data_IF_097323246911
#
_entry.id   IF_097323246911
#
_cell.length_a   1.000
_cell.length_b   1.000
_cell.length_c   1.000
_cell.angle_alpha   90.00
_cell.angle_beta   90.00
_cell.angle_gamma   90.00
#
_symmetry.space_group_name_H-M   'P 1'
#
loop_
_entity.id
_entity.type
_entity.pdbx_description
1 polymer ?
#
# COMPACT_ATOMS: atom_id res chain seq x y z
N UNK A 1 -9.68 -5.46 28.47
CA UNK A 1 -8.83 -4.45 27.66
C UNK A 1 -9.06 -4.00 26.24
N UNK A 2 -9.89 -3.58 25.36
CA UNK A 2 -9.85 -3.70 24.00
C UNK A 2 -9.52 -2.76 23.67
N UNK A 3 -7.91 -3.52 23.01
CA UNK A 3 -6.95 -2.64 22.55
C UNK A 3 -7.89 -2.17 21.26
N UNK A 4 -7.50 -0.93 21.28
CA UNK A 4 -8.28 -0.15 20.09
C UNK A 4 -6.85 -0.03 18.65
N UNK A 5 -7.79 -1.01 17.68
CA UNK A 5 -7.32 -1.00 16.48
C UNK A 5 -7.29 -0.29 15.90
N UNK A 6 -5.92 0.01 15.36
CA UNK A 6 -5.75 0.92 14.16
C UNK A 6 -6.63 0.54 12.32
N UNK A 7 -7.36 1.06 11.91
CA UNK A 7 -7.85 1.34 10.30
C UNK A 7 -6.55 1.61 9.21
N UNK A 8 -6.63 0.40 8.49
CA UNK A 8 -5.74 0.90 7.85
C UNK A 8 -6.22 1.09 5.86
N UNK A 9 -6.11 1.27 5.44
CA UNK A 9 -6.26 1.41 4.02
C UNK A 9 -5.43 1.02 3.22
N UNK A 10 -5.81 -0.14 2.07
CA UNK A 10 -4.70 -1.12 1.64
C UNK A 10 -5.01 -0.70 0.16
N UNK A 11 -4.18 -0.12 -0.94
CA UNK A 11 -3.88 -0.06 -2.11
C UNK A 11 -2.70 -1.21 -2.88
N UNK A 12 -3.10 -1.68 -4.00
CA UNK A 12 -2.59 -2.43 -4.68
C UNK A 12 -2.42 -1.90 -6.22
N UNK A 13 -0.61 -1.44 -6.64
CA UNK A 13 0.07 -0.95 -7.37
C UNK A 13 -0.19 -1.56 -9.36
N UNK A 14 -1.12 -2.49 -9.05
CA UNK A 14 -1.06 -3.46 -10.62
C UNK A 14 -2.30 -3.98 -10.02
N UNK A 15 -3.20 -3.39 -11.47
CA UNK A 15 -5.00 -3.39 -12.21
C UNK A 15 -4.95 -4.80 -12.76
N UNK A 16 -4.15 -5.70 -13.08
CA UNK A 16 -4.94 -7.17 -13.22
C UNK A 16 -5.70 -7.57 -12.29
N UNK A 17 -6.53 -8.58 -13.10
CA UNK A 17 -7.57 -9.65 -11.56
C UNK A 17 -5.94 -10.16 -10.90
N UNK A 18 -6.04 -10.77 -11.45
CA UNK A 18 -4.99 -11.93 -10.87
C UNK A 18 -3.55 -11.43 -10.58
N UNK A 19 -3.44 -10.68 -9.97
CA UNK A 19 -2.20 -9.60 -8.98
C UNK A 19 -1.89 -10.30 -8.21
N UNK A 20 -0.68 -10.49 -8.05
CA UNK A 20 0.34 -11.00 -7.00
C UNK A 20 -0.04 -10.15 -5.97
N UNK A 21 -0.14 -8.93 -5.71
CA UNK A 21 0.02 -7.95 -5.24
C UNK A 21 -1.14 -7.45 -4.71
N UNK A 22 -2.51 -7.95 -5.17
CA UNK A 22 -3.56 -7.88 -4.95
C UNK A 22 -3.85 -9.46 -3.57
N UNK A 23 -3.55 -10.06 -4.04
CA UNK A 23 -3.34 -11.53 -3.23
C UNK A 23 -2.57 -11.17 -2.01
N UNK A 24 -1.26 -10.45 -2.20
CA UNK A 24 -0.59 -10.34 -1.25
C UNK A 24 -1.75 -9.11 0.06
N UNK A 25 -2.15 -8.42 -0.97
CA UNK A 25 -2.66 -7.45 0.12
C UNK A 25 -4.23 -7.87 0.63
N UNK A 26 -4.90 -9.26 0.08
CA UNK A 26 -6.06 -9.57 0.80
C UNK A 26 -5.61 -10.88 1.96
N UNK A 27 -4.38 -11.51 1.13
CA UNK A 27 -3.78 -12.54 2.80
C UNK A 27 -3.27 -11.59 3.56
N UNK A 28 -2.76 -10.25 3.56
CA UNK A 28 -2.55 -9.14 4.76
C UNK A 28 -3.69 -9.04 5.29
N UNK A 29 -4.91 -8.66 5.33
CA UNK A 29 -6.25 -8.36 5.94
C UNK A 29 -6.71 -9.73 6.30
N UNK A 30 -6.54 -10.77 5.83
CA UNK A 30 -6.76 -12.21 6.44
C UNK A 30 -6.04 -12.85 7.34
N UNK A 31 -4.69 -12.07 7.25
CA UNK A 31 -3.73 -12.41 8.59
C UNK A 31 -3.59 -11.53 9.86
N UNK A 32 -4.13 -10.22 9.21
CA UNK A 32 -4.12 -9.44 10.03
C UNK A 32 -3.94 -9.27 11.89
N UNK A 33 -3.17 -8.50 13.06
CA UNK A 33 -3.33 -8.72 13.91
C UNK A 33 -4.53 -8.02 14.61
N UNK A 34 -5.24 -8.64 15.79
CA UNK A 34 -6.47 -7.92 16.21
C UNK A 34 -6.18 -6.30 16.10
N UNK A 35 -4.93 -6.07 16.56
CA UNK A 35 -4.79 -4.46 16.66
C UNK A 35 -4.47 -3.80 15.42
N UNK A 36 -5.03 -4.26 13.87
CA UNK A 36 -4.64 -3.70 12.87
C UNK A 36 -6.29 -4.35 11.67
N UNK A 37 -6.50 -3.44 11.74
CA UNK A 37 -7.64 -3.95 10.13
C UNK A 37 -7.24 -3.11 9.04
N UNK A 38 -7.53 -4.03 8.07
CA UNK A 38 -7.18 -3.57 6.68
C UNK A 38 -8.36 -3.48 5.95
N UNK A 39 -8.68 -2.60 5.51
CA UNK A 39 -9.94 -2.45 4.33
C UNK A 39 -9.29 -2.06 2.54
N UNK A 40 -9.47 -2.54 1.91
CA UNK A 40 -9.10 -2.75 0.26
C UNK A 40 -9.54 -1.75 -0.02
N UNK A 41 -8.87 -0.84 -1.25
CA UNK A 41 -9.36 0.44 -2.52
C UNK A 41 -8.61 0.05 -3.57
N UNK A 42 -9.57 -0.32 -4.68
CA UNK A 42 -9.06 -0.55 -5.97
C UNK A 42 -9.14 0.59 -7.16
N UNK A 43 -7.93 0.61 -7.46
CA UNK A 43 -7.32 1.93 -8.43
C UNK A 43 -7.79 1.53 -9.86
N UNK A 44 -8.96 0.80 -10.09
CA UNK A 44 -8.83 0.63 -10.84
C UNK A 44 -10.09 1.61 -12.02
N UNK A 45 -10.47 2.54 -11.12
CA UNK A 45 -11.64 3.81 -11.67
C UNK A 45 -10.59 4.79 -11.51
N UNK A 46 -9.42 5.07 -10.78
CA UNK A 46 -8.54 6.33 -10.44
C UNK A 46 -7.99 7.01 -11.70
N UNK A 47 -8.37 7.97 -12.73
CA UNK A 47 -7.29 8.18 -13.44
C UNK A 47 -5.92 8.72 -13.99
N UNK A 48 -5.62 8.89 -14.78
CA UNK A 48 -4.11 9.23 -14.74
C UNK A 48 -4.37 11.10 -14.09
N UNK A 49 -3.55 11.39 -13.35
CA UNK A 49 -3.44 12.74 -12.36
C UNK A 49 -3.16 13.74 -13.82
N UNK A 50 -4.09 15.05 -13.33
CA UNK A 50 -4.18 15.94 -15.05
C UNK A 50 -4.18 16.83 -13.88
N UNK A 51 -3.79 18.46 -13.59
CA UNK A 51 -4.18 19.40 -13.48
C UNK A 51 -5.19 20.55 -13.53
N UNK A 52 -5.58 20.62 -14.94
CA UNK A 52 -6.76 20.57 -15.54
C UNK A 52 -7.76 20.08 -14.62
N UNK A 53 -8.01 18.75 -14.76
CA UNK A 53 -9.46 17.94 -14.28
C UNK A 53 -8.88 18.41 -12.59
N UNK A 54 -8.05 18.49 -12.10
CA UNK A 54 -8.07 18.97 -10.82
C UNK A 54 -8.35 19.94 -10.50
N UNK A 55 -8.24 20.91 -11.35
CA UNK A 55 -8.92 22.65 -11.16
C UNK A 55 -10.57 22.74 -11.51
N UNK A 56 -10.81 21.75 -12.25
CA UNK A 56 -12.30 21.65 -12.66
C UNK A 56 -13.08 20.63 -11.16
N UNK A 57 -12.47 19.87 -10.51
CA UNK A 57 -12.57 19.41 -9.17
C UNK A 57 -12.06 17.68 -9.55
N UNK A 58 -12.28 17.01 -8.05
CA UNK A 58 -12.02 15.80 -8.14
C UNK A 58 -12.84 14.86 -8.70
N UNK A 59 -12.51 13.87 -9.20
CA UNK A 59 -13.30 12.46 -10.17
C UNK A 59 -13.54 11.48 -8.83
N UNK A 60 -14.79 11.55 -8.74
CA UNK A 60 -15.52 10.88 -7.98
C UNK A 60 -14.34 9.74 -7.18
N UNK A 61 -13.69 8.75 -8.12
CA UNK A 61 -13.06 7.68 -7.22
C UNK A 61 -11.39 8.37 -6.91
N UNK A 62 -11.02 9.63 -7.09
CA UNK A 62 -9.79 10.18 -6.60
C UNK A 62 -10.48 11.05 -4.90
N UNK A 63 -11.67 11.65 -5.02
CA UNK A 63 -12.55 11.60 -3.89
C UNK A 63 -12.42 10.60 -2.93
N UNK A 64 -13.13 9.78 -3.01
CA UNK A 64 -12.98 8.42 -2.05
C UNK A 64 -11.86 7.73 -1.94
N UNK A 65 -10.67 7.92 -2.65
CA UNK A 65 -10.02 7.09 -2.04
C UNK A 65 -9.18 8.10 -1.28
N UNK A 66 -9.35 9.64 -1.10
CA UNK A 66 -8.80 10.25 -0.19
C UNK A 66 -9.44 10.51 1.04
N UNK A 67 -10.77 10.21 0.81
CA UNK A 67 -11.80 9.79 1.69
C UNK A 67 -11.73 9.21 2.68
N UNK A 68 -11.16 7.30 1.92
CA UNK A 68 -11.05 6.06 2.68
C UNK A 68 -9.76 6.80 3.62
N UNK A 69 -8.75 7.28 2.64
CA UNK A 69 -7.36 7.62 3.53
C UNK A 69 -7.58 8.16 4.99
N UNK A 70 -8.51 9.23 4.91
CA UNK A 70 -8.67 9.83 5.83
C UNK A 70 -9.62 9.62 7.12
N UNK A 71 -9.95 8.16 7.07
CA UNK A 71 -11.02 7.73 7.71
C UNK A 71 -9.40 6.57 8.28
N UNK A 72 -8.50 6.79 7.80
CA UNK A 72 -7.99 5.57 7.99
C UNK A 72 -6.63 6.19 8.99
N UNK A 73 -6.15 5.08 9.90
CA UNK A 73 -4.58 5.63 10.59
C UNK A 73 -3.23 5.44 9.85
N UNK A 74 -4.00 4.50 8.90
CA UNK A 74 -2.35 3.94 8.34
C UNK A 74 -2.35 4.20 6.49
N UNK A 75 -1.83 3.46 6.07
CA UNK A 75 -1.80 3.69 4.21
C UNK A 75 -0.86 2.30 4.34
N UNK A 76 -1.32 1.56 3.86
CA UNK A 76 -0.13 0.07 3.46
C UNK A 76 -0.15 -0.59 1.41
N UNK A 77 0.92 -0.07 1.06
CA UNK A 77 0.85 -0.17 -0.38
C UNK A 77 1.57 -1.70 -1.02
N UNK A 78 0.73 -2.18 -1.57
CA UNK A 78 1.28 -3.23 -1.90
C UNK A 78 1.62 -3.32 -3.59
N UNK A 79 2.92 -3.05 -4.52
CA UNK A 79 3.51 -2.72 -5.36
C UNK A 79 4.00 -3.53 -6.23
N UNK A 80 3.65 -4.40 -7.54
CA UNK A 80 5.10 -4.69 -8.32
C UNK A 80 6.04 -3.93 -8.71
N UNK A 81 7.15 -3.95 -9.37
CA UNK A 81 8.08 -3.91 -10.15
C UNK A 81 8.04 -4.01 -11.72
N UNK A 82 7.92 -2.75 -12.07
CA UNK A 82 7.96 -2.32 -13.37
C UNK A 82 8.83 -2.00 -14.15
N UNK A 83 9.87 -2.62 -14.92
CA UNK A 83 10.90 -1.82 -15.96
C UNK A 83 12.10 -1.36 -14.78
N UNK A 84 12.50 -1.93 -13.51
CA UNK A 84 13.32 -1.80 -12.24
C UNK A 84 12.61 0.00 -11.56
N UNK A 85 11.53 0.13 -11.76
CA UNK A 85 10.38 1.27 -11.45
C UNK A 85 9.20 1.07 -10.74
N UNK A 86 8.92 2.61 -10.10
CA UNK A 86 7.72 2.46 -9.62
C UNK A 86 6.56 2.01 -10.54
N UNK A 87 5.68 1.34 -10.88
CA UNK A 87 4.50 1.46 -11.53
C UNK A 87 3.66 2.51 -11.33
N UNK A 88 3.08 2.87 -12.77
CA UNK A 88 2.30 4.25 -12.96
C UNK A 88 1.21 4.24 -12.27
N UNK A 89 0.43 3.40 -12.47
CA UNK A 89 -0.19 3.29 -10.88
C UNK A 89 -0.63 3.51 -9.91
N UNK A 90 1.11 3.00 -8.85
CA UNK A 90 0.94 3.24 -7.50
C UNK A 90 1.55 4.68 -7.63
N UNK A 91 2.39 5.22 -8.43
CA UNK A 91 2.59 6.65 -8.68
C UNK A 91 1.65 7.76 -8.87
N UNK A 92 0.69 7.13 -9.05
CA UNK A 92 -0.23 7.51 -9.74
C UNK A 92 -1.51 8.18 -8.69
N UNK A 93 -1.14 7.47 -7.66
CA UNK A 93 -2.54 6.91 -6.63
C UNK A 93 -1.76 7.87 -5.45
N UNK A 94 -0.05 8.25 -5.32
CA UNK A 94 0.15 9.09 -4.41
C UNK A 94 -0.01 10.36 -5.36
N UNK A 95 0.41 10.52 -6.38
CA UNK A 95 0.41 11.77 -7.18
C UNK A 95 -0.98 12.41 -6.90
N UNK A 96 -2.26 11.99 -6.75
CA UNK A 96 -3.75 12.22 -6.72
C UNK A 96 -3.77 12.50 -5.49
N UNK A 97 -3.29 11.30 -4.77
CA UNK A 97 -3.40 11.91 -2.71
C UNK A 97 -2.64 12.65 -2.45
N UNK A 98 -1.55 13.49 -2.75
CA UNK A 98 -0.65 14.55 -2.45
C UNK A 98 -1.33 15.62 -3.05
N UNK A 99 -2.69 16.03 -2.95
CA UNK A 99 -3.41 16.88 -3.10
C UNK A 99 -4.65 17.24 -3.02
N UNK A 100 -5.07 18.85 -2.63
CA UNK A 100 -4.01 19.74 -2.57
C UNK A 100 -3.03 19.74 -1.83
N UNK A 101 -2.04 20.66 -1.99
CA UNK A 101 -0.67 20.90 -1.20
C UNK A 101 -1.10 21.37 -0.13
N UNK A 102 -0.25 21.16 1.55
CA UNK A 102 -0.94 21.06 2.98
C UNK A 102 -2.33 20.86 3.44
N UNK A 103 -3.11 20.05 2.50
CA UNK A 103 -4.33 19.56 3.14
C UNK A 103 -4.25 18.09 2.25
N UNK A 104 -2.80 17.58 2.11
CA UNK A 104 -2.96 16.27 1.07
C UNK A 104 -3.10 15.07 2.30
N UNK A 105 -4.49 14.41 1.75
CA UNK A 105 -5.02 13.10 2.64
C UNK A 105 -3.70 12.51 2.80
N UNK A 106 -2.45 12.39 1.92
CA UNK A 106 -1.61 11.30 2.85
C UNK A 106 -0.24 12.15 3.81
N UNK A 107 -0.32 13.65 3.76
CA UNK A 107 0.62 13.95 4.62
C UNK A 107 0.44 13.65 6.14
N UNK A 108 1.42 13.27 6.51
CA UNK A 108 1.59 12.53 8.08
C UNK A 108 1.24 11.12 8.16
N UNK A 109 1.25 10.66 6.93
CA UNK A 109 0.54 9.41 7.27
C UNK A 109 1.24 8.09 7.37
N UNK A 110 0.94 7.19 8.74
CA UNK A 110 1.94 6.29 8.89
C UNK A 110 1.56 5.32 7.91
N UNK A 111 2.72 5.20 7.04
CA UNK A 111 2.79 4.26 5.48
C UNK A 111 3.69 2.69 5.37
N UNK A 112 3.60 1.53 5.06
CA UNK A 112 3.57 0.88 4.85
C UNK A 112 4.11 0.38 3.47
N UNK A 113 5.01 0.00 2.86
CA UNK A 113 5.29 -0.41 1.43
C UNK A 113 5.94 -2.43 1.41
N UNK A 114 5.02 -2.88 1.10
CA UNK A 114 4.78 -4.39 0.60
C UNK A 114 5.29 -4.49 -1.06
N UNK A 115 5.52 -5.84 -1.69
CA UNK A 115 5.26 -6.03 -3.08
C UNK A 115 5.65 -7.53 -2.92
N UNK A 116 5.05 -7.99 -4.19
CA UNK A 116 5.18 -9.74 -4.69
C UNK A 116 5.69 -9.68 -6.02
N UNK A 117 6.86 -10.26 -6.51
CA UNK A 117 7.05 -10.63 -7.95
C UNK A 117 7.78 -12.08 -8.01
N UNK A 118 7.17 -12.28 -9.29
CA UNK A 118 7.65 -14.02 -9.81
C UNK A 118 9.48 -13.95 -9.70
N UNK A 119 10.10 -12.76 -9.79
CA UNK A 119 11.28 -12.91 -10.03
C UNK A 119 12.41 -13.07 -8.92
N UNK A 120 12.96 -12.65 -8.53
CA UNK A 120 14.33 -13.19 -7.21
C UNK A 120 14.48 -12.06 -6.61
N UNK A 121 14.48 -10.60 -6.97
CA UNK A 121 14.20 -9.40 -6.04
C UNK A 121 13.02 -9.11 -5.22
N UNK A 122 12.09 -9.35 -5.59
CA UNK A 122 10.65 -9.31 -4.59
C UNK A 122 10.48 -7.46 -4.29
N UNK A 123 10.40 -6.76 -5.75
CA UNK A 123 9.68 -5.43 -5.88
C UNK A 123 10.99 -4.32 -4.88
N UNK A 124 12.29 -4.74 -5.04
CA UNK A 124 13.02 -3.90 -4.12
C UNK A 124 13.21 -2.87 -4.89
N UNK A 125 13.32 -2.78 -6.21
CA UNK A 125 14.26 -1.37 -6.47
C UNK A 125 12.64 -0.69 -6.53
N UNK A 126 11.60 -0.73 -7.06
CA UNK A 126 10.58 0.04 -6.87
C UNK A 126 9.92 0.43 -5.86
N UNK A 127 10.27 -0.52 -4.63
CA UNK A 127 10.10 0.11 -3.65
C UNK A 127 11.19 1.27 -2.99
N UNK A 128 12.28 0.92 -3.18
CA UNK A 128 13.41 2.07 -2.95
C UNK A 128 13.23 3.32 -3.91
N UNK A 129 12.57 3.22 -4.87
CA UNK A 129 11.95 4.32 -5.93
C UNK A 129 10.90 5.20 -5.36
N UNK A 130 9.94 4.38 -4.49
CA UNK A 130 9.25 4.91 -4.29
C UNK A 130 8.89 5.79 -2.82
N UNK A 131 10.07 5.53 -2.07
CA UNK A 131 10.52 6.05 -0.80
C UNK A 131 10.69 7.73 -0.55
N UNK A 132 11.13 7.97 -2.02
CA UNK A 132 11.79 9.10 -1.83
C UNK A 132 10.19 10.17 -2.27
N UNK A 133 9.17 9.55 -2.97
CA UNK A 133 7.72 10.12 -3.21
C UNK A 133 7.29 10.42 -1.91
N UNK A 134 7.55 9.42 -0.77
CA UNK A 134 6.66 9.67 0.18
C UNK A 134 6.99 10.44 1.24
N UNK A 135 8.32 10.37 0.97
CA UNK A 135 9.08 11.51 1.53
C UNK A 135 8.81 12.97 1.14
N UNK A 136 8.90 13.15 0.10
CA UNK A 136 8.42 14.20 -0.99
C UNK A 136 7.07 15.06 -0.17
N UNK A 137 6.13 14.31 -0.07
CA UNK A 137 4.55 14.44 0.26
C UNK A 137 4.56 14.20 1.91
N UNK A 138 5.59 14.31 2.74
CA UNK A 138 5.77 14.04 4.15
C UNK A 138 4.58 12.39 4.65
N UNK A 139 5.32 11.76 3.89
CA UNK A 139 4.44 10.40 4.18
C UNK A 139 4.83 9.75 5.44
N UNK A 140 4.54 9.01 6.21
CA UNK A 140 5.35 8.52 7.34
C UNK A 140 5.94 6.94 7.28
N UNK A 141 7.37 6.60 6.14
CA UNK A 141 6.87 5.24 5.64
C UNK A 141 7.92 4.76 6.85
N UNK A 142 7.36 3.65 7.01
CA UNK A 142 7.74 2.63 7.79
C UNK A 142 9.21 1.88 7.32
N UNK A 143 10.53 2.16 8.26
CA UNK A 143 11.92 2.16 7.70
C UNK A 143 11.90 0.08 7.56
N UNK A 144 11.50 -0.58 8.32
CA UNK A 144 11.72 -1.57 9.19
C UNK A 144 11.12 -2.22 9.47
N UNK A 145 10.74 -3.79 9.22
CA UNK A 145 11.19 -4.99 8.16
C UNK A 145 10.39 -4.45 7.04
N UNK A 146 11.17 -4.30 5.81
CA UNK A 146 10.94 -4.57 4.53
C UNK A 146 9.74 -6.08 3.91
N UNK A 147 8.89 -5.54 3.47
CA UNK A 147 8.24 -6.82 2.73
C UNK A 147 8.48 -6.74 1.16
N UNK A 148 9.47 -7.60 1.21
CA UNK A 148 9.97 -7.80 -0.40
C UNK A 148 9.72 -9.27 -0.73
N UNK A 149 8.58 -9.97 -1.60
CA UNK A 149 8.24 -11.43 -1.44
C UNK A 149 8.73 -11.54 -3.28
N UNK A 150 9.75 -12.24 -3.32
CA UNK A 150 10.46 -13.05 -4.22
C UNK A 150 9.70 -14.53 -4.84
N UNK A 151 9.63 -14.43 -5.79
CA UNK A 151 8.91 -16.55 -6.26
C UNK A 151 7.66 -16.11 -6.25
N UNK A 152 7.08 -15.53 -6.02
CA UNK A 152 5.46 -15.13 -6.03
C UNK A 152 4.47 -16.52 -6.56
N UNK A 153 4.41 -16.24 -7.58
CA UNK A 153 4.26 -17.94 -8.47
C UNK A 153 4.61 -19.12 -7.77
N UNK A 154 5.32 -19.45 -6.85
CA UNK A 154 5.51 -20.89 -5.62
C UNK A 154 4.65 -20.65 -4.81
N UNK A 155 4.09 -19.39 -4.51
CA UNK A 155 3.79 -18.74 -3.27
C UNK A 155 2.55 -19.06 -2.85
N UNK A 156 1.83 -18.34 -4.16
CA UNK A 156 -0.08 -18.67 -4.07
C UNK A 156 -0.37 -19.52 -4.85
N UNK A 157 -1.52 -19.72 -4.62
CA UNK A 157 -2.57 -21.05 -5.16
C UNK A 157 -3.98 -20.63 -5.31
N UNK A 158 -4.21 -20.49 -6.52
CA UNK A 158 -5.80 -19.70 -7.12
C UNK A 158 -6.19 -18.34 -5.80
N UNK A 159 -5.10 -17.51 -5.73
CA UNK A 159 -4.70 -15.97 -5.23
C UNK A 159 -4.89 -16.39 -3.72
N UNK A 160 -4.72 -17.26 -2.74
CA UNK A 160 -4.31 -17.84 -1.87
C UNK A 160 -2.90 -17.89 -1.56
N UNK A 161 -2.49 -16.99 -0.53
CA UNK A 161 -1.07 -17.40 -0.16
C UNK A 161 -0.82 -18.57 0.70
N UNK A 162 0.00 -19.59 0.36
CA UNK A 162 0.10 -21.07 0.63
C UNK A 162 1.33 -20.93 1.54
N UNK A 163 2.30 -20.30 1.03
CA UNK A 163 3.72 -20.44 1.50
C UNK A 163 4.07 -19.99 3.14
N UNK A 164 4.12 -21.03 3.91
CA UNK A 164 3.69 -20.67 5.53
C UNK A 164 4.81 -19.55 5.67
N UNK A 165 6.27 -19.88 5.27
CA UNK A 165 7.54 -19.01 5.94
C UNK A 165 7.26 -17.64 5.82
N UNK A 166 6.38 -17.29 4.37
CA UNK A 166 5.68 -16.27 4.27
C UNK A 166 4.80 -15.62 5.00
N UNK A 167 3.58 -16.13 4.94
CA UNK A 167 2.84 -15.73 6.15
C UNK A 167 3.10 -15.85 7.18
N UNK A 168 4.20 -16.69 7.82
CA UNK A 168 4.87 -16.10 9.20
C UNK A 168 5.67 -14.61 9.32
N UNK A 169 6.57 -14.43 7.96
CA UNK A 169 7.05 -13.07 7.78
C UNK A 169 5.96 -11.53 7.88
N UNK A 170 4.72 -12.03 6.96
CA UNK A 170 3.63 -11.24 6.33
C UNK A 170 3.38 -10.39 8.01
N UNK A 171 2.83 -11.54 8.84
CA UNK A 171 2.16 -11.61 9.98
C UNK A 171 3.18 -10.56 10.86
N UNK A 172 4.43 -11.01 11.50
CA UNK A 172 5.51 -9.81 11.98
C UNK A 172 5.76 -8.53 11.11
N UNK A 173 5.52 -8.55 9.78
CA UNK A 173 5.81 -7.52 9.27
C UNK A 173 4.37 -6.82 9.51
N UNK A 174 3.21 -6.87 9.19
CA UNK A 174 1.70 -6.48 10.26
C UNK A 174 2.07 -5.78 11.60
N UNK A 175 3.02 -6.83 12.21
CA UNK A 175 2.71 -6.48 13.50
C UNK A 175 4.10 -5.08 13.74
N UNK A 176 4.83 -5.01 13.24
CA UNK A 176 5.73 -3.69 13.22
C UNK A 176 5.47 -2.73 12.52
N UNK A 177 4.57 -2.98 11.45
CA UNK A 177 3.63 -1.88 11.19
C UNK A 177 2.55 -0.88 12.10
N UNK A 178 1.63 -2.06 12.89
CA UNK A 178 1.00 -1.78 13.55
C UNK A 178 1.62 -0.90 14.98
N UNK A 179 2.43 -1.15 15.39
CA UNK A 179 3.58 -0.43 16.25
C UNK A 179 4.48 0.74 15.78
N UNK A 180 4.22 0.50 14.43
CA UNK A 180 4.91 1.75 13.49
C UNK A 180 3.53 3.08 13.58
N UNK A 181 2.33 2.52 13.66
CA UNK A 181 1.50 3.56 13.36
C UNK A 181 1.50 4.32 14.88
N UNK A 182 1.19 3.29 15.89
CA UNK A 182 1.52 3.94 17.15
C UNK A 182 2.48 4.72 18.21
N UNK A 183 3.95 4.57 16.88
CA UNK A 183 4.97 5.24 17.53
C UNK A 183 4.90 6.50 17.26
N UNK A 184 4.04 6.91 15.45
CA UNK A 184 4.01 8.01 15.09
C UNK A 184 3.03 8.68 14.81
N UNK A 185 2.28 8.31 15.63
CA UNK A 185 1.04 9.09 15.55
C UNK A 185 0.58 9.69 17.46
#
# INVERSE_FOLDING_TARGET
>A
MDTESFSVLGIAGSLRQESYNRALLRAARDIAPDTLSISIFDLDDVPLYNADVEAEGLPEAVSDLGAALRESDGLLIATPEYNHGVPAVTKNAIDWLSRPPREAPIGAVPTAIMGASPGSTGTARAQSQLRPSLDAVNALCMPQPQMLMARAHEKFDDGALIDKATRDYLTRFLNAFSDWIARVQ
#
